data_IF_293541434470
#
_entry.id   IF_293541434470
#
_cell.length_a   1.000
_cell.length_b   1.000
_cell.length_c   1.000
_cell.angle_alpha   90.00
_cell.angle_beta   90.00
_cell.angle_gamma   90.00
#
_symmetry.space_group_name_H-M   'P 1'
#
loop_
_entity.id
_entity.type
_entity.pdbx_description
1 polymer ?
#
# COMPACT_ATOMS: atom_id res chain seq x y z
N UNK A 1 32.32 20.04 49.11
CA UNK A 1 31.12 20.11 47.83
C UNK A 1 31.91 18.96 47.03
N UNK A 2 30.95 18.06 47.16
CA UNK A 2 30.85 16.37 47.15
C UNK A 2 30.59 16.80 45.49
N UNK A 3 32.07 16.46 44.49
CA UNK A 3 31.72 16.22 43.04
C UNK A 3 30.98 14.83 42.64
N UNK A 4 30.62 14.24 43.58
CA UNK A 4 29.66 13.09 43.18
C UNK A 4 28.44 13.15 42.88
N UNK A 5 27.82 14.23 43.96
CA UNK A 5 26.65 14.77 43.54
C UNK A 5 26.81 15.69 42.15
N UNK A 6 27.56 16.46 41.82
CA UNK A 6 27.27 16.76 40.48
C UNK A 6 27.45 15.84 39.44
N UNK A 7 27.94 15.03 39.55
CA UNK A 7 28.61 14.23 38.51
C UNK A 7 27.23 13.28 37.89
N UNK A 8 25.95 12.93 39.42
CA UNK A 8 24.81 11.85 39.32
C UNK A 8 24.26 12.83 38.62
N UNK A 9 23.87 14.40 38.83
CA UNK A 9 23.03 15.38 38.46
C UNK A 9 23.17 15.38 37.03
N UNK A 10 23.80 15.67 36.52
CA UNK A 10 24.47 15.78 35.27
C UNK A 10 24.02 14.67 34.34
N UNK A 11 24.61 13.36 35.05
CA UNK A 11 24.07 12.18 34.05
C UNK A 11 22.56 12.24 33.68
N UNK A 12 21.75 12.81 35.06
CA UNK A 12 20.45 12.08 34.90
C UNK A 12 19.74 13.84 34.21
N UNK A 13 20.14 14.21 34.04
CA UNK A 13 19.73 15.78 32.98
C UNK A 13 20.43 15.77 31.20
N UNK A 14 21.35 14.72 31.37
CA UNK A 14 21.62 14.06 30.00
C UNK A 14 20.80 13.19 29.40
N UNK A 15 19.96 12.09 30.53
CA UNK A 15 19.32 10.91 30.25
C UNK A 15 18.01 11.64 30.08
N UNK A 16 17.40 12.60 31.28
CA UNK A 16 15.97 13.11 30.92
C UNK A 16 15.87 13.84 29.55
N UNK A 17 16.97 14.61 29.15
CA UNK A 17 17.08 15.48 27.32
C UNK A 17 16.91 14.46 26.49
N UNK A 18 17.68 13.45 26.85
CA UNK A 18 17.51 12.12 25.71
C UNK A 18 16.31 11.90 25.63
N UNK A 19 15.39 11.08 26.98
CA UNK A 19 14.10 10.50 26.83
C UNK A 19 13.21 11.42 26.32
N UNK A 20 13.60 12.95 26.34
CA UNK A 20 12.40 14.13 25.76
C UNK A 20 12.46 13.81 24.24
N UNK A 21 13.66 13.84 23.74
CA UNK A 21 14.05 13.86 22.15
C UNK A 21 13.20 12.68 21.87
N UNK A 22 13.40 11.47 22.47
CA UNK A 22 13.05 10.26 21.91
C UNK A 22 11.58 10.07 21.97
N UNK A 23 10.90 10.55 22.63
CA UNK A 23 9.45 10.88 22.86
C UNK A 23 8.68 11.85 22.17
N UNK A 24 9.54 13.01 21.59
CA UNK A 24 9.44 14.20 20.59
C UNK A 24 9.23 12.97 19.03
N UNK A 25 10.43 12.35 18.59
CA UNK A 25 10.24 11.96 18.06
C UNK A 25 9.31 10.47 17.41
N UNK A 26 8.46 9.55 18.30
CA UNK A 26 7.59 9.17 18.30
C UNK A 26 6.23 9.56 18.41
N UNK A 27 6.15 10.59 18.13
CA UNK A 27 5.17 11.46 18.52
C UNK A 27 4.47 11.97 17.02
N UNK A 28 5.98 12.31 16.50
CA UNK A 28 5.74 12.71 14.96
C UNK A 28 5.53 11.84 14.32
N UNK A 29 5.45 10.79 14.36
CA UNK A 29 5.15 9.64 13.37
C UNK A 29 3.54 9.48 13.05
N UNK A 30 3.08 10.42 11.62
CA UNK A 30 1.45 10.10 11.43
C UNK A 30 1.80 9.21 10.83
N UNK A 31 0.96 7.98 11.08
CA UNK A 31 0.48 6.77 10.57
C UNK A 31 -0.62 6.33 10.24
N UNK A 32 -0.53 7.54 8.82
CA UNK A 32 -1.41 7.32 7.69
C UNK A 32 -2.30 5.79 7.79
N UNK A 33 -3.40 6.01 8.28
CA UNK A 33 -4.54 4.92 8.41
C UNK A 33 -4.65 4.25 7.00
N UNK A 34 -4.90 2.78 6.79
CA UNK A 34 -4.47 1.84 5.40
C UNK A 34 -6.15 2.58 5.14
N UNK A 35 -6.36 2.82 4.01
CA UNK A 35 -7.49 3.05 3.26
C UNK A 35 -8.22 1.80 2.76
N UNK A 36 -9.34 1.61 3.95
CA UNK A 36 -10.66 0.36 3.68
C UNK A 36 -11.66 0.70 2.79
N UNK A 37 -11.17 -0.18 1.67
CA UNK A 37 -12.25 0.38 0.43
C UNK A 37 -13.29 -0.67 0.79
N UNK A 38 -14.70 -0.64 0.18
CA UNK A 38 -15.56 -1.24 0.69
C UNK A 38 -15.77 -2.57 -0.76
N UNK A 39 -16.26 -3.46 -0.49
CA UNK A 39 -16.29 -4.85 -1.44
C UNK A 39 -17.13 -4.00 -2.75
N UNK A 40 -16.72 -4.39 -4.19
CA UNK A 40 -17.37 -3.61 -5.33
C UNK A 40 -18.22 -5.09 -5.72
N UNK A 41 -19.54 -5.20 -6.37
CA UNK A 41 -20.10 -6.10 -7.15
C UNK A 41 -19.53 -5.67 -8.63
N UNK A 42 -19.11 -6.80 -9.00
CA UNK A 42 -18.37 -6.61 -10.66
C UNK A 42 -19.34 -7.99 -11.23
N UNK A 43 -19.50 -7.76 -12.78
CA UNK A 43 -19.29 -9.03 -13.62
C UNK A 43 -18.07 -9.78 -13.80
N UNK A 44 -18.47 -11.01 -14.20
CA UNK A 44 -17.22 -11.71 -14.03
C UNK A 44 -16.22 -11.54 -15.64
N UNK A 45 -16.79 -10.76 -16.31
CA UNK A 45 -15.98 -10.19 -17.12
C UNK A 45 -15.44 -8.54 -16.82
N UNK A 46 -14.99 -8.47 -16.14
CA UNK A 46 -15.06 -7.03 -15.18
C UNK A 46 -13.59 -6.85 -15.36
N UNK A 47 -13.50 -6.09 -16.09
CA UNK A 47 -11.53 -5.23 -16.43
C UNK A 47 -11.53 -4.00 -15.71
N UNK A 48 -10.42 -3.89 -14.94
CA UNK A 48 -10.11 -2.53 -14.34
C UNK A 48 -9.37 -1.89 -15.32
N UNK A 49 -9.77 -0.58 -14.42
CA UNK A 49 -8.97 0.91 -15.08
C UNK A 49 -8.27 1.51 -14.46
N UNK A 50 -6.98 2.30 -14.26
CA UNK A 50 -6.09 2.22 -13.35
C UNK A 50 -5.83 3.58 -14.00
N UNK A 51 -5.62 5.05 -13.38
CA UNK A 51 -5.68 6.05 -13.83
C UNK A 51 -4.53 6.95 -12.63
N UNK A 52 -3.46 6.87 -13.21
CA UNK A 52 -2.47 7.61 -12.47
C UNK A 52 -2.46 9.41 -12.96
N UNK A 53 -2.36 9.80 -11.81
CA UNK A 53 -2.64 12.06 -12.27
C UNK A 53 -1.11 11.98 -12.65
N UNK A 54 0.07 11.40 -12.08
CA UNK A 54 1.72 11.86 -13.03
C UNK A 54 1.95 10.97 -13.54
N UNK A 55 1.07 10.08 -13.77
CA UNK A 55 1.74 8.49 -14.87
C UNK A 55 2.51 7.35 -13.92
N UNK A 56 2.74 6.40 -14.42
CA UNK A 56 3.40 5.57 -13.53
C UNK A 56 4.81 5.10 -14.00
N UNK A 57 5.26 4.65 -13.02
CA UNK A 57 6.75 4.15 -13.56
C UNK A 57 7.06 2.46 -13.98
N UNK A 58 6.87 2.58 -15.30
CA UNK A 58 6.98 1.36 -16.57
C UNK A 58 8.04 0.49 -15.92
N UNK A 59 9.24 0.86 -15.31
CA UNK A 59 10.05 -0.32 -14.70
C UNK A 59 9.86 -0.74 -13.50
N UNK A 60 8.93 -0.49 -12.94
CA UNK A 60 8.35 -1.03 -11.60
C UNK A 60 7.06 -1.82 -12.11
N UNK A 61 6.76 -1.99 -13.60
CA UNK A 61 5.58 -2.67 -13.97
C UNK A 61 5.84 -3.94 -13.99
N UNK A 62 5.74 -4.73 -13.38
CA UNK A 62 6.07 -6.55 -13.06
C UNK A 62 5.06 -6.97 -12.27
N UNK A 63 4.91 -8.38 -12.21
CA UNK A 63 3.57 -9.32 -11.81
C UNK A 63 3.34 -9.28 -11.04
N UNK A 64 4.47 -8.82 -9.81
CA UNK A 64 3.86 -9.00 -8.65
C UNK A 64 3.87 -7.56 -8.18
N UNK A 65 3.87 -6.32 -8.83
CA UNK A 65 3.63 -4.82 -8.84
C UNK A 65 1.79 -4.97 -8.54
N UNK A 66 0.95 -5.71 -9.58
CA UNK A 66 -0.49 -5.74 -9.68
C UNK A 66 -0.83 -7.25 -10.00
N UNK A 67 -1.54 -7.78 -9.38
CA UNK A 67 -2.19 -8.51 -8.99
C UNK A 67 -3.57 -8.98 -7.81
N UNK A 68 -4.24 -10.12 -8.55
CA UNK A 68 -5.59 -10.30 -7.95
C UNK A 68 -5.31 -11.73 -7.37
N UNK A 69 -5.93 -11.90 -6.26
CA UNK A 69 -6.06 -12.57 -5.35
C UNK A 69 -7.63 -13.32 -5.46
N UNK A 70 -7.92 -14.58 -5.34
CA UNK A 70 -8.81 -15.12 -4.37
C UNK A 70 -9.26 -15.28 -3.21
N UNK A 71 -10.23 -15.63 -2.64
CA UNK A 71 -10.50 -15.71 -1.66
C UNK A 71 -10.02 -17.29 -0.76
N UNK A 72 -9.52 -17.79 -1.14
CA UNK A 72 -8.06 -18.33 -1.02
C UNK A 72 -6.89 -17.73 -0.91
N UNK A 73 -6.36 -16.95 -1.32
CA UNK A 73 -5.12 -16.28 -1.64
C UNK A 73 -4.43 -16.44 -2.26
N UNK A 74 -4.86 -17.43 -3.40
CA UNK A 74 -4.36 -17.67 -4.82
C UNK A 74 -4.74 -16.73 -5.62
N UNK A 75 -3.61 -16.50 -6.66
CA UNK A 75 -3.29 -15.71 -7.72
C UNK A 75 -4.09 -15.98 -9.09
N UNK A 76 -4.76 -14.90 -9.13
CA UNK A 76 -5.66 -15.26 -10.52
C UNK A 76 -5.38 -15.12 -11.60
N UNK A 77 -5.02 -15.87 -12.53
CA UNK A 77 -4.59 -15.04 -14.22
C UNK A 77 -4.86 -14.03 -14.75
N UNK A 78 -4.58 -12.71 -14.46
CA UNK A 78 -4.84 -11.44 -15.06
C UNK A 78 -4.10 -11.16 -16.30
N UNK A 79 -4.57 -10.48 -17.29
CA UNK A 79 -3.81 -9.45 -18.01
C UNK A 79 -3.36 -8.72 -18.14
N UNK A 80 -2.05 -7.83 -18.23
CA UNK A 80 -2.33 -6.16 -18.13
C UNK A 80 -1.71 -5.62 -19.43
N UNK A 81 -2.15 -4.37 -19.64
CA UNK A 81 -2.73 -3.83 -20.85
C UNK A 81 -1.87 -1.83 -20.43
N UNK A 82 -1.30 -1.34 -21.21
CA UNK A 82 -0.71 0.39 -20.91
C UNK A 82 -1.65 0.17 -22.16
N UNK A 83 -2.70 1.65 -21.86
CA UNK A 83 -3.33 2.27 -22.69
C UNK A 83 -2.67 3.36 -23.70
N UNK A 84 -2.35 3.92 -22.42
CA UNK A 84 -1.72 5.70 -22.25
C UNK A 84 -0.60 5.72 -21.57
N UNK A 85 0.05 6.81 -21.27
CA UNK A 85 1.26 7.43 -20.37
C UNK A 85 0.41 6.99 -18.67
N UNK A 86 -0.70 7.48 -18.72
CA UNK A 86 -1.14 7.61 -17.43
C UNK A 86 -2.18 6.39 -17.13
N UNK A 87 -2.39 5.09 -17.91
CA UNK A 87 -4.07 4.43 -17.78
C UNK A 87 -3.39 2.78 -18.45
N UNK A 88 -3.51 2.17 -16.98
CA UNK A 88 -3.42 0.95 -17.34
C UNK A 88 -4.69 0.24 -17.16
N UNK A 89 -5.19 -0.48 -18.05
CA UNK A 89 -5.95 -1.43 -18.44
C UNK A 89 -5.65 -3.22 -17.83
N UNK A 90 -6.01 -3.54 -16.66
CA UNK A 90 -6.37 -5.10 -16.30
C UNK A 90 -7.60 -5.77 -16.15
N UNK A 91 -7.24 -7.10 -17.90
CA UNK A 91 -8.58 -7.66 -18.24
C UNK A 91 -8.79 -8.87 -17.32
N UNK A 92 -9.59 -9.00 -16.85
CA UNK A 92 -10.11 -10.13 -16.27
C UNK A 92 -9.32 -11.63 -17.15
N UNK A 93 -9.74 -12.45 -16.12
CA UNK A 93 -9.07 -13.92 -16.89
C UNK A 93 -9.46 -14.06 -18.36
N UNK A 94 -9.20 -15.33 -19.05
CA UNK A 94 -9.64 -15.64 -20.25
C UNK A 94 -10.86 -16.15 -20.52
N UNK A 95 -11.68 -16.96 -18.76
CA UNK A 95 -12.78 -17.35 -18.53
C UNK A 95 -13.74 -16.72 -17.92
N UNK A 96 -13.23 -15.74 -17.62
CA UNK A 96 -13.72 -14.51 -16.68
C UNK A 96 -13.11 -15.34 -15.19
N UNK A 97 -13.72 -14.06 -14.26
CA UNK A 97 -14.08 -14.84 -12.52
C UNK A 97 -14.93 -15.24 -12.65
N UNK A 98 -15.02 -16.54 -11.07
CA UNK A 98 -15.97 -17.23 -10.52
C UNK A 98 -17.09 -16.42 -9.85
N UNK A 99 -18.29 -16.81 -10.85
CA UNK A 99 -19.49 -16.32 -10.59
C UNK A 99 -19.67 -16.48 -8.91
N UNK A 100 -20.19 -15.49 -7.78
CA UNK A 100 -20.17 -16.09 -5.95
C UNK A 100 -19.25 -16.09 -5.29
N UNK A 101 -18.12 -15.65 -6.25
CA UNK A 101 -16.95 -15.75 -5.17
C UNK A 101 -16.30 -14.39 -4.88
N UNK A 102 -15.41 -13.87 -4.23
CA UNK A 102 -14.72 -13.07 -3.96
C UNK A 102 -13.34 -12.80 -4.34
N UNK A 103 -12.76 -11.81 -4.32
CA UNK A 103 -11.39 -11.50 -4.69
C UNK A 103 -10.67 -9.97 -4.29
N UNK A 104 -9.51 -10.04 -4.32
CA UNK A 104 -8.99 -8.80 -3.94
C UNK A 104 -8.02 -8.35 -4.73
N UNK A 105 -7.86 -7.32 -5.72
CA UNK A 105 -6.95 -6.29 -6.50
C UNK A 105 -5.90 -6.11 -5.67
N UNK A 106 -4.89 -6.24 -5.91
CA UNK A 106 -3.46 -5.66 -5.14
C UNK A 106 -2.72 -4.80 -6.17
N UNK A 107 -2.82 -3.62 -5.87
CA UNK A 107 -1.69 -2.66 -7.03
C UNK A 107 -0.42 -2.07 -5.82
N UNK A 108 0.76 -2.15 -5.98
CA UNK A 108 1.96 -1.72 -5.60
C UNK A 108 1.79 0.13 -6.12
N UNK A 109 1.81 0.58 -4.86
CA UNK A 109 1.90 2.50 -4.63
C UNK A 109 3.29 2.98 -4.94
N UNK A 110 4.22 1.88 -5.70
CA UNK A 110 5.57 2.20 -5.97
C UNK A 110 5.17 2.38 -7.61
N UNK A 111 4.19 1.72 -8.11
CA UNK A 111 3.98 2.18 -9.54
C UNK A 111 3.74 3.70 -9.74
N UNK A 112 2.67 4.42 -9.27
CA UNK A 112 2.56 5.97 -8.98
C UNK A 112 3.97 6.42 -8.92
N UNK A 113 3.91 7.48 -10.02
CA UNK A 113 5.11 8.29 -9.84
C UNK A 113 5.61 9.78 -9.08
N UNK A 114 4.15 9.29 -8.23
CA UNK A 114 3.96 11.02 -7.44
C UNK A 114 4.00 9.78 -5.57
N UNK A 115 4.34 8.91 -5.46
CA UNK A 115 4.19 7.49 -4.51
C UNK A 115 5.14 8.12 -3.13
N UNK A 116 4.63 8.69 -2.19
CA UNK A 116 5.37 9.68 -1.10
C UNK A 116 5.31 8.02 0.01
N UNK A 117 5.20 7.00 -0.11
CA UNK A 117 4.66 5.84 0.82
C UNK A 117 5.02 5.07 0.34
N UNK A 118 4.95 3.85 0.78
CA UNK A 118 4.89 2.51 0.58
C UNK A 118 3.62 1.09 0.96
N UNK A 119 2.55 1.78 0.68
CA UNK A 119 1.31 1.48 1.08
C UNK A 119 0.83 0.92 -0.06
N UNK A 120 0.35 -0.56 -0.32
CA UNK A 120 -0.37 -0.97 -1.49
C UNK A 120 -1.91 -0.74 -1.58
N UNK A 121 -2.30 -1.13 -2.40
CA UNK A 121 -4.01 -0.33 -2.43
C UNK A 121 -4.62 -1.76 -2.88
N UNK A 122 -5.25 -2.15 -1.85
CA UNK A 122 -6.09 -3.26 -1.81
C UNK A 122 -7.27 -3.00 -2.11
N UNK A 123 -7.76 -3.53 -3.38
CA UNK A 123 -9.69 -3.29 -4.11
C UNK A 123 -10.39 -4.58 -3.74
N UNK A 124 -11.21 -4.51 -2.85
CA UNK A 124 -12.11 -6.18 -2.89
C UNK A 124 -13.04 -5.73 -4.24
N UNK A 125 -13.34 -6.58 -3.92
CA UNK A 125 -14.49 -6.95 -5.33
C UNK A 125 -15.59 -8.09 -4.52
N UNK A 126 -16.67 -8.53 -5.34
CA UNK A 126 -17.53 -9.72 -5.55
C UNK A 126 -17.77 -9.65 -6.71
N UNK A 127 -17.97 -10.65 -7.49
CA UNK A 127 -18.55 -11.11 -8.35
C UNK A 127 -19.84 -12.04 -8.37
N UNK A 128 -21.00 -10.99 -9.36
CA UNK A 128 -21.91 -11.57 -9.00
C UNK A 128 -22.36 -12.45 -10.65
#
# INVERSE_FOLDING_TARGET
>A
MNFTFLYIANSICLFLFILHIFLKIKANMKMKRPIKLRPQNVDATCNWVILFDNGFNRNNLLNSSIYVLDEKDVMVPIRIAIKDPNTLIIHAPVNGYTAGKSYQLYLNERLDLAASSERDYKVPFNVY
#
